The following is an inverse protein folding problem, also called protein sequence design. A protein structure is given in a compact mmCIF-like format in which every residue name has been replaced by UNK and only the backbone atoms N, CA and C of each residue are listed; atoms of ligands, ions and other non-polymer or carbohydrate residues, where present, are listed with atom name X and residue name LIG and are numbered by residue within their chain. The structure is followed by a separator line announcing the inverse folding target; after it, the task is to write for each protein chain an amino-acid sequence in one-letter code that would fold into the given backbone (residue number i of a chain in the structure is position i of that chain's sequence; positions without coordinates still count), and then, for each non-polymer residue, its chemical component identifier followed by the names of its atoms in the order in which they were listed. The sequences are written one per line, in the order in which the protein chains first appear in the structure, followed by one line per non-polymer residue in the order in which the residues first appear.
data_IF_496308307349
#
_entry.id   IF_496308307349
#
_cell.length_a   1.000
_cell.length_b   1.000
_cell.length_c   1.000
_cell.angle_alpha   90.00
_cell.angle_beta   90.00
_cell.angle_gamma   90.00
#
_symmetry.space_group_name_H-M   'P 1'
#
loop_
_entity.id
_entity.type
_entity.pdbx_description
1 polymer ?
#
# COMPACT_ATOMS: atom_id res chain seq x y z
N UNK A 1 23.97 -25.80 -2.26
CA UNK A 1 23.69 -25.85 -3.51
C UNK A 1 24.21 -24.64 -4.50
N UNK A 2 24.90 -24.32 -5.30
CA UNK A 2 25.35 -23.48 -5.90
C UNK A 2 24.99 -22.16 -5.89
N UNK A 3 25.30 -20.99 -5.83
CA UNK A 3 25.35 -19.30 -5.83
C UNK A 3 25.15 -19.35 -7.90
N UNK A 4 24.22 -19.06 -8.27
CA UNK A 4 24.20 -18.41 -9.66
C UNK A 4 23.51 -17.36 -9.72
N UNK A 5 23.89 -16.37 -10.92
CA UNK A 5 23.29 -14.99 -11.22
C UNK A 5 22.39 -15.35 -12.15
N UNK A 6 21.34 -14.87 -12.34
CA UNK A 6 20.00 -14.68 -13.49
C UNK A 6 20.39 -13.22 -14.40
N UNK A 7 20.17 -12.85 -15.70
CA UNK A 7 20.42 -12.01 -16.69
C UNK A 7 18.76 -11.64 -16.87
N UNK A 8 17.74 -11.39 -16.54
CA UNK A 8 16.66 -11.83 -17.18
C UNK A 8 16.61 -10.84 -18.23
N UNK A 9 17.21 -10.08 -18.96
CA UNK A 9 17.03 -9.53 -20.43
C UNK A 9 17.80 -10.29 -21.61
N UNK A 10 19.00 -10.71 -20.96
CA UNK A 10 19.53 -11.77 -21.79
C UNK A 10 19.25 -13.24 -21.94
N UNK A 11 18.42 -13.21 -20.65
CA UNK A 11 18.09 -15.24 -20.73
C UNK A 11 19.36 -15.37 -20.20
N UNK A 12 20.35 -15.03 -19.46
CA UNK A 12 21.89 -15.75 -19.44
C UNK A 12 21.49 -16.27 -17.93
N UNK A 13 22.35 -17.35 -17.65
CA UNK A 13 22.36 -17.83 -16.32
C UNK A 13 23.92 -17.72 -15.98
N UNK A 14 25.03 -17.14 -15.01
CA UNK A 14 25.98 -16.87 -14.82
C UNK A 14 26.42 -17.60 -13.42
N UNK A 15 27.42 -18.16 -13.27
CA UNK A 15 27.96 -19.15 -12.26
C UNK A 15 28.45 -18.11 -11.33
N UNK A 16 28.04 -18.12 -10.18
CA UNK A 16 27.97 -17.34 -8.76
C UNK A 16 27.63 -16.17 -9.07
N UNK A 17 28.18 -15.22 -7.73
CA UNK A 17 27.89 -14.22 -7.69
C UNK A 17 27.94 -12.97 -8.49
N UNK A 18 27.43 -12.38 -9.18
CA UNK A 18 27.38 -10.77 -10.09
C UNK A 18 27.78 -9.98 -9.25
N UNK A 19 29.02 -8.90 -9.86
CA UNK A 19 28.21 -7.44 -8.83
C UNK A 19 27.20 -6.67 -9.85
N UNK A 20 25.98 -6.35 -8.73
CA UNK A 20 25.08 -5.77 -8.77
C UNK A 20 25.36 -4.31 -9.37
N UNK A 21 24.82 -3.30 -9.97
CA UNK A 21 25.29 -1.86 -10.39
C UNK A 21 24.36 -1.63 -9.65
N UNK A 22 23.47 -0.25 -8.80
CA UNK A 22 22.80 0.20 -8.35
C UNK A 22 22.71 1.14 -9.21
N UNK A 23 21.26 1.32 -10.02
CA UNK A 23 20.75 2.39 -10.81
C UNK A 23 21.12 3.51 -10.52
N UNK A 24 21.73 4.68 -11.08
CA UNK A 24 22.06 5.87 -10.46
C UNK A 24 21.84 6.26 -12.16
N UNK A 25 21.55 7.99 -11.51
CA UNK A 25 21.15 9.14 -12.80
C UNK A 25 22.38 9.70 -13.05
N UNK A 26 23.12 9.00 -14.10
CA UNK A 26 24.23 10.04 -14.57
C UNK A 26 24.42 11.03 -15.30
N UNK A 27 25.29 11.58 -15.85
CA UNK A 27 25.02 13.20 -16.35
C UNK A 27 24.58 13.00 -17.60
N UNK A 28 24.86 11.93 -18.36
CA UNK A 28 24.24 11.93 -19.58
C UNK A 28 22.47 11.49 -19.66
N UNK A 29 22.50 10.84 -18.89
CA UNK A 29 20.76 10.77 -18.25
C UNK A 29 20.29 12.41 -17.48
N UNK A 30 20.69 12.56 -16.75
CA UNK A 30 20.22 14.01 -16.29
C UNK A 30 20.05 14.63 -17.50
N UNK A 31 21.42 14.57 -18.65
CA UNK A 31 21.01 15.55 -19.31
C UNK A 31 19.98 15.52 -20.32
N UNK A 32 19.71 14.02 -20.51
CA UNK A 32 18.57 13.37 -21.89
C UNK A 32 17.09 14.04 -20.88
N UNK A 33 17.47 13.64 -19.33
CA UNK A 33 15.68 13.90 -19.41
C UNK A 33 15.36 15.65 -18.94
N UNK A 34 16.65 16.82 -18.64
CA UNK A 34 15.90 17.76 -19.38
C UNK A 34 15.86 18.20 -20.44
N UNK A 35 16.53 17.39 -21.66
CA UNK A 35 16.16 18.29 -23.04
C UNK A 35 13.96 17.37 -22.89
N UNK A 36 13.87 15.90 -22.77
CA UNK A 36 12.66 15.60 -22.54
C UNK A 36 11.51 16.72 -22.16
N UNK A 37 11.79 17.18 -20.45
CA UNK A 37 11.43 17.82 -19.58
C UNK A 37 10.65 19.16 -20.38
N UNK A 38 11.82 20.03 -21.26
CA UNK A 38 11.80 21.26 -22.13
C UNK A 38 10.61 20.87 -23.25
N UNK A 39 10.56 19.48 -23.85
CA UNK A 39 9.37 18.82 -24.89
C UNK A 39 8.50 19.16 -24.49
N UNK A 40 8.27 18.22 -23.01
CA UNK A 40 7.09 17.50 -22.63
C UNK A 40 5.89 18.48 -22.17
N UNK A 41 5.11 18.49 -22.68
CA UNK A 41 3.53 18.50 -22.45
C UNK A 41 2.75 18.53 -21.39
N UNK A 42 2.96 17.26 -20.89
CA UNK A 42 2.19 16.65 -19.88
C UNK A 42 3.92 16.39 -18.32
N UNK A 43 3.01 16.27 -17.22
CA UNK A 43 3.75 15.68 -16.51
C UNK A 43 3.94 14.18 -16.20
N UNK A 44 4.94 14.15 -15.82
CA UNK A 44 5.65 12.88 -15.70
C UNK A 44 5.23 12.15 -14.33
N UNK A 45 4.25 11.46 -13.94
CA UNK A 45 4.04 11.28 -12.40
C UNK A 45 4.49 9.78 -11.95
N UNK A 46 4.87 9.19 -11.04
CA UNK A 46 5.17 8.22 -10.04
C UNK A 46 3.96 7.56 -9.55
N UNK A 47 4.22 5.89 -9.57
CA UNK A 47 3.26 5.75 -8.20
C UNK A 47 4.44 5.79 -7.01
N UNK A 48 3.76 5.91 -6.06
CA UNK A 48 4.58 5.63 -4.60
C UNK A 48 3.77 5.31 -3.29
N UNK A 49 3.56 4.58 -3.21
CA UNK A 49 2.78 4.04 -1.88
C UNK A 49 3.46 3.91 -0.45
N UNK A 50 5.04 4.12 -0.18
CA UNK A 50 5.74 4.42 0.84
C UNK A 50 6.54 5.61 0.60
N UNK A 51 7.20 6.02 1.87
CA UNK A 51 8.13 7.08 1.70
C UNK A 51 9.18 6.79 0.86
N UNK A 52 9.80 5.82 1.03
CA UNK A 52 11.09 5.11 0.39
C UNK A 52 10.57 5.34 -1.11
N UNK A 53 9.11 5.13 -1.63
CA UNK A 53 8.81 5.04 -2.99
C UNK A 53 9.20 6.45 -3.50
N UNK A 54 9.09 7.24 -2.33
CA UNK A 54 8.72 8.80 -3.17
C UNK A 54 9.85 9.54 -3.05
N UNK A 55 10.90 8.92 -2.28
CA UNK A 55 12.42 9.14 -2.33
C UNK A 55 12.84 8.91 -3.40
N UNK A 56 12.43 7.44 -3.87
CA UNK A 56 13.52 7.00 -5.83
C UNK A 56 12.31 7.83 -6.34
N UNK A 57 11.36 8.13 -6.18
CA UNK A 57 10.71 8.80 -7.51
C UNK A 57 11.33 10.59 -7.31
N UNK A 58 11.48 10.80 -6.25
CA UNK A 58 11.74 12.46 -6.25
C UNK A 58 13.14 12.69 -7.16
N UNK A 59 14.32 10.85 -6.87
CA UNK A 59 15.62 11.30 -7.29
C UNK A 59 15.55 11.01 -8.56
N UNK A 60 14.75 9.94 -8.96
CA UNK A 60 14.28 9.99 -11.14
C UNK A 60 13.84 11.26 -11.00
N UNK A 61 13.41 12.71 -10.49
CA UNK A 61 12.53 13.63 -10.63
C UNK A 61 11.14 13.45 -11.06
N UNK A 62 10.53 12.42 -10.80
CA UNK A 62 9.41 12.46 -11.29
C UNK A 62 8.03 14.00 -10.64
N UNK A 63 7.78 14.30 -11.65
CA UNK A 63 7.03 15.78 -11.24
C UNK A 63 5.51 15.47 -10.58
N UNK A 64 5.90 14.56 -9.79
CA UNK A 64 4.62 14.27 -8.43
C UNK A 64 3.87 12.60 -8.59
N UNK A 65 3.43 12.42 -7.55
CA UNK A 65 2.70 11.34 -7.37
C UNK A 65 1.40 10.99 -7.87
N UNK A 66 1.26 10.41 -9.24
CA UNK A 66 0.23 10.12 -9.57
C UNK A 66 -0.88 9.17 -9.42
N UNK A 67 -0.29 7.88 -8.77
CA UNK A 67 -1.25 7.15 -7.32
C UNK A 67 -0.44 6.89 -6.19
N UNK A 68 -1.05 7.14 -4.93
CA UNK A 68 -0.59 6.12 -3.69
C UNK A 68 -2.08 5.83 -3.28
N UNK A 69 -1.18 4.18 -3.13
CA UNK A 69 -2.22 3.61 -2.68
C UNK A 69 -2.60 2.91 -0.90
N UNK A 70 -3.28 3.81 -0.30
CA UNK A 70 -3.48 3.81 1.43
C UNK A 70 -3.43 2.46 1.99
N UNK A 71 -4.17 1.06 0.68
CA UNK A 71 -4.08 -0.50 1.24
C UNK A 71 -2.71 -0.96 1.49
N UNK A 72 -1.35 -0.53 0.80
CA UNK A 72 -0.20 -0.53 0.81
C UNK A 72 0.65 -0.32 2.10
N UNK A 73 -0.10 0.77 2.90
CA UNK A 73 0.39 1.20 3.94
C UNK A 73 -0.19 0.69 5.30
N UNK A 74 -1.73 -0.98 5.47
CA UNK A 74 -1.65 -1.77 6.20
C UNK A 74 -1.12 -2.78 6.33
N UNK A 75 -0.46 -3.46 5.17
CA UNK A 75 0.14 -4.47 5.02
C UNK A 75 1.20 -5.16 6.11
N UNK A 76 1.68 -3.86 6.24
CA UNK A 76 2.84 -3.72 7.60
C UNK A 76 2.43 -4.86 8.48
N UNK A 77 3.31 -5.57 9.18
CA UNK A 77 3.14 -6.73 10.40
C UNK A 77 2.47 -6.11 11.48
N UNK A 78 3.03 -5.05 12.04
CA UNK A 78 2.60 -4.55 13.09
C UNK A 78 0.96 -3.59 12.89
N UNK A 79 0.75 -3.55 11.57
CA UNK A 79 -0.77 -2.73 11.42
C UNK A 79 -1.72 -3.89 11.03
N UNK A 80 -1.21 -4.48 10.41
CA UNK A 80 -1.94 -5.77 9.76
C UNK A 80 -3.21 -6.29 10.77
N UNK A 81 -2.96 -6.31 12.01
CA UNK A 81 -3.28 -6.97 13.12
C UNK A 81 -4.76 -5.99 13.78
N UNK A 82 -4.18 -4.35 13.70
CA UNK A 82 -5.48 -3.37 13.67
C UNK A 82 -6.24 -3.67 12.92
N UNK A 83 -6.05 -3.40 11.19
CA UNK A 83 -7.02 -3.85 10.81
C UNK A 83 -7.56 -4.89 10.48
N UNK A 84 -7.34 -5.92 10.97
CA UNK A 84 -7.78 -7.20 10.85
C UNK A 84 -8.86 -6.72 11.74
N UNK A 85 -8.77 -6.54 13.29
CA UNK A 85 -9.69 -6.14 14.15
C UNK A 85 -10.45 -5.55 14.14
N UNK A 86 -10.48 -4.15 12.90
CA UNK A 86 -11.59 -3.24 12.27
C UNK A 86 -11.90 -3.91 11.51
N UNK A 87 -11.87 -4.95 10.57
CA UNK A 87 -12.99 -5.47 9.93
C UNK A 87 -13.83 -6.82 10.32
N UNK A 88 -13.43 -6.96 11.47
CA UNK A 88 -14.33 -7.97 12.63
C UNK A 88 -15.26 -7.45 13.51
N UNK A 89 -15.26 -5.77 13.96
CA UNK A 89 -16.09 -5.10 14.58
C UNK A 89 -17.17 -5.14 14.06
N UNK A 90 -17.95 -5.37 14.74
CA UNK A 90 -19.71 -5.58 14.32
C UNK A 90 -20.48 -3.97 14.20
N UNK A 91 -19.77 -3.15 15.34
CA UNK A 91 -20.77 -2.26 15.79
C UNK A 91 -19.63 -0.85 15.02
N UNK A 92 -20.45 0.17 14.43
CA UNK A 92 -19.35 1.45 14.51
C UNK A 92 -18.44 1.66 15.28
N UNK A 93 -18.99 1.55 16.89
CA UNK A 93 -18.06 2.30 17.65
C UNK A 93 -16.85 1.28 18.22
N UNK A 94 -16.88 -0.28 17.76
CA UNK A 94 -15.66 -1.13 18.26
C UNK A 94 -14.66 -0.76 16.75
N UNK A 95 -15.71 -0.44 15.64
CA UNK A 95 -14.21 0.10 14.82
C UNK A 95 -14.11 1.02 14.79
N UNK A 96 -14.41 2.38 15.53
CA UNK A 96 -13.67 2.85 15.58
C UNK A 96 -12.54 3.12 17.01
N UNK A 97 -12.17 2.13 17.49
CA UNK A 97 -11.25 1.79 19.01
C UNK A 97 -10.24 1.22 17.32
N UNK A 98 -10.55 0.46 16.60
CA UNK A 98 -8.90 -0.09 15.99
C UNK A 98 -8.83 1.51 14.71
N UNK A 99 -9.83 1.96 14.42
CA UNK A 99 -9.27 3.28 13.49
C UNK A 99 -8.20 4.39 14.11
N UNK A 100 -8.80 4.64 15.61
CA UNK A 100 -8.26 5.68 16.35
C UNK A 100 -6.78 5.08 16.66
N UNK A 101 -6.64 3.43 16.55
CA UNK A 101 -5.22 3.14 16.51
C UNK A 101 -4.37 3.35 15.21
N UNK A 102 -5.10 3.12 14.19
CA UNK A 102 -4.20 3.04 12.70
C UNK A 102 -3.89 4.71 12.37
N UNK A 103 -5.34 5.66 12.93
CA UNK A 103 -5.16 6.93 12.35
C UNK A 103 -3.47 7.40 12.76
N UNK A 104 -2.88 7.73 14.09
CA UNK A 104 -1.37 7.98 14.40
C UNK A 104 -0.48 7.41 13.00
N UNK A 105 -0.83 6.11 12.92
CA UNK A 105 0.27 5.73 11.95
C UNK A 105 0.42 6.31 10.95
N UNK A 106 -1.10 6.38 10.07
CA UNK A 106 -0.86 6.75 8.65
C UNK A 106 -1.02 8.17 8.24
N UNK A 107 -1.28 9.06 9.49
CA UNK A 107 -0.73 10.29 9.52
C UNK A 107 0.73 10.19 9.36
N UNK A 108 1.29 9.85 10.29
CA UNK A 108 2.70 9.48 10.01
C UNK A 108 3.70 9.69 8.90
N UNK A 109 2.97 8.45 7.87
CA UNK A 109 3.22 7.97 6.63
C UNK A 109 3.30 9.42 5.74
N UNK A 110 1.53 9.88 6.01
CA UNK A 110 1.35 11.25 5.27
C UNK A 110 2.26 12.00 5.35
N UNK A 111 2.64 12.73 6.39
CA UNK A 111 3.46 13.30 7.12
C UNK A 111 4.84 13.59 6.20
N UNK A 112 5.07 12.06 6.01
CA UNK A 112 6.90 11.92 5.80
C UNK A 112 6.63 11.88 4.22
N UNK A 113 5.44 11.37 3.45
CA UNK A 113 5.61 11.80 2.48
C UNK A 113 4.92 13.20 1.22
N UNK A 114 4.55 13.74 2.26
CA UNK A 114 4.49 15.11 2.13
C UNK A 114 5.44 15.71 2.17
N UNK A 115 6.44 15.83 3.34
CA UNK A 115 7.53 16.44 3.36
C UNK A 115 8.64 16.05 2.09
N UNK A 116 8.54 14.53 1.85
CA UNK A 116 9.62 14.39 0.74
C UNK A 116 9.27 15.06 -0.87
N UNK A 117 7.45 15.01 -0.98
CA UNK A 117 7.27 15.63 -2.45
C UNK A 117 6.75 17.11 -2.29
N UNK A 118 7.23 17.73 -1.55
CA UNK A 118 6.76 19.19 -1.09
C UNK A 118 7.16 20.20 -1.94
N UNK A 119 5.94 20.53 -2.08
CA UNK A 119 5.85 21.37 -4.00
C UNK A 119 5.03 20.67 -5.01
N UNK A 120 5.04 19.30 -4.80
CA UNK A 120 4.37 18.59 -6.20
C UNK A 120 3.43 18.06 -5.29
N UNK A 121 2.67 17.84 -6.73
CA UNK A 121 1.21 16.87 -6.45
C UNK A 121 1.44 15.48 -6.15
N UNK A 122 0.42 15.61 -4.98
CA UNK A 122 0.05 13.85 -4.80
C UNK A 122 -1.38 13.71 -4.67
N UNK A 123 -1.09 12.41 -5.80
CA UNK A 123 -2.81 11.68 -5.95
C UNK A 123 -3.09 10.84 -4.71
N UNK A 124 -3.66 11.17 -3.52
CA UNK A 124 -3.96 9.55 -2.84
C UNK A 124 -5.52 8.81 -2.76
N UNK A 125 -5.50 7.62 -3.37
CA UNK A 125 -6.32 6.71 -3.33
C UNK A 125 -6.92 6.00 -1.96
N UNK A 126 -7.60 6.84 -1.52
CA UNK A 126 -7.86 5.92 -0.25
C UNK A 126 -8.71 4.56 -0.23
N UNK A 127 -8.57 3.95 0.82
CA UNK A 127 -9.37 2.64 0.89
C UNK A 127 -9.61 2.11 0.20
N UNK A 128 -9.14 0.94 -1.05
CA UNK A 128 -9.73 0.56 -2.59
C UNK A 128 -10.59 -0.84 -2.34
N UNK A 129 -9.51 -1.81 -1.99
CA UNK A 129 -9.52 -3.15 -2.11
C UNK A 129 -10.81 -3.37 -0.99
N UNK A 130 -11.53 -4.48 -1.71
CA UNK A 130 -12.49 -5.41 -0.52
C UNK A 130 -11.52 -5.95 0.76
N UNK A 131 -12.57 -5.23 1.30
CA UNK A 131 -12.06 -6.65 3.16
C UNK A 131 -11.18 -7.55 3.16
N UNK A 132 -11.93 -8.15 2.51
CA UNK A 132 -11.63 -10.15 2.66
C UNK A 132 -9.45 -10.29 2.33
N UNK A 133 -9.27 -9.35 1.19
CA UNK A 133 -7.95 -9.16 0.98
C UNK A 133 -7.05 -9.23 2.15
N UNK A 134 -7.24 -8.23 3.27
CA UNK A 134 -6.68 -8.27 4.75
C UNK A 134 -6.89 -9.68 5.52
N UNK A 135 -7.93 -10.53 5.31
CA UNK A 135 -8.10 -11.60 5.87
C UNK A 135 -7.11 -12.49 5.88
N UNK A 136 -6.71 -13.67 6.59
CA UNK A 136 -6.22 -15.24 6.60
C UNK A 136 -6.89 -15.95 5.76
N UNK A 137 -5.85 -16.65 4.94
CA UNK A 137 -6.35 -17.27 3.83
C UNK A 137 -5.61 -18.95 4.52
N UNK A 138 -5.18 -19.41 5.29
CA UNK A 138 -4.68 -20.24 5.64
C UNK A 138 -5.10 -21.00 7.40
N UNK A 139 -5.22 -22.02 7.16
CA UNK A 139 -5.87 -22.47 8.40
C UNK A 139 -5.09 -22.50 10.10
N UNK A 140 -3.53 -22.66 9.46
CA UNK A 140 -2.79 -21.93 10.43
C UNK A 140 -2.92 -20.69 10.83
N UNK A 141 -3.05 -19.47 9.94
CA UNK A 141 -2.97 -18.11 10.04
C UNK A 141 -4.25 -18.03 10.86
N UNK A 142 -5.78 -18.37 10.21
CA UNK A 142 -6.95 -18.66 10.83
C UNK A 142 -6.77 -18.50 12.13
N UNK A 143 -6.24 -19.95 12.70
CA UNK A 143 -6.30 -20.02 14.24
C UNK A 143 -5.21 -19.43 14.67
N UNK A 144 -4.05 -18.85 14.27
CA UNK A 144 -3.14 -17.50 15.26
C UNK A 144 -4.09 -15.98 15.24
N UNK A 145 -4.82 -15.70 13.88
CA UNK A 145 -5.44 -14.52 14.31
C UNK A 145 -6.85 -14.56 15.05
N UNK A 146 -7.30 -15.93 15.33
CA UNK A 146 -8.42 -15.83 15.83
C UNK A 146 -8.57 -15.75 17.49
N UNK A 147 -6.93 -16.44 17.60
CA UNK A 147 -6.27 -16.39 18.81
C UNK A 147 -5.88 -15.33 19.35
N UNK A 148 -5.23 -14.18 18.41
CA UNK A 148 -5.03 -12.64 18.84
C UNK A 148 -6.24 -11.95 18.78
N UNK A 149 -7.20 -12.21 18.15
CA UNK A 149 -8.22 -11.85 18.07
C UNK A 149 -9.73 -11.88 19.51
N UNK A 150 -9.59 -12.97 20.22
CA UNK A 150 -10.24 -13.48 21.14
C UNK A 150 -11.73 -14.40 20.55
N UNK A 151 -11.56 -14.51 19.24
CA UNK A 151 -12.92 -15.09 18.72
C UNK A 151 -12.63 -16.07 18.38
N UNK A 152 -13.51 -17.45 18.13
CA UNK A 152 -13.30 -18.55 17.69
C UNK A 152 -12.90 -18.92 15.95
N UNK A 153 -12.11 -19.47 15.48
CA UNK A 153 -11.83 -19.90 14.04
C UNK A 153 -13.39 -20.07 13.07
N UNK A 154 -14.03 -20.85 13.78
CA UNK A 154 -15.39 -20.92 12.71
C UNK A 154 -16.23 -19.56 12.52
N UNK A 155 -16.25 -18.82 13.55
CA UNK A 155 -16.52 -16.81 13.75
C UNK A 155 -15.90 -16.35 12.59
N UNK A 156 -14.27 -16.08 12.54
CA UNK A 156 -13.18 -15.61 11.63
C UNK A 156 -13.90 -16.11 10.18
N UNK A 157 -13.73 -17.68 9.97
CA UNK A 157 -13.95 -18.48 8.65
C UNK A 157 -15.23 -17.64 7.98
N UNK A 158 -16.38 -17.56 8.88
CA UNK A 158 -17.74 -17.25 8.36
C UNK A 158 -17.85 -15.91 7.73
N UNK A 159 -17.08 -15.13 8.71
CA UNK A 159 -16.49 -13.65 8.22
C UNK A 159 -16.30 -13.52 6.73
N UNK A 160 -14.90 -14.32 7.14
CA UNK A 160 -14.34 -14.39 5.64
C UNK A 160 -15.11 -14.53 4.27
N UNK A 161 -15.82 -15.34 4.66
CA UNK A 161 -16.81 -16.11 3.64
C UNK A 161 -17.73 -15.19 3.05
N UNK A 162 -18.85 -14.27 4.27
CA UNK A 162 -19.60 -13.56 3.78
C UNK A 162 -18.49 -12.18 3.05
N UNK A 163 -17.55 -11.55 3.49
CA UNK A 163 -16.63 -11.04 2.64
C UNK A 163 -16.16 -11.33 1.49
N UNK A 164 -16.22 -12.33 1.23
CA UNK A 164 -15.56 -13.06 -0.04
C UNK A 164 -16.58 -12.57 -1.35
N UNK A 165 -16.01 -12.36 -1.95
CA UNK A 165 -16.47 -11.27 -3.60
C UNK A 165 -15.68 -12.20 -4.75
N UNK A 166 -16.93 -12.93 -5.01
CA UNK A 166 -16.75 -13.38 -6.54
C UNK A 166 -16.34 -12.52 -7.81
N UNK A 167 -16.65 -11.10 -7.76
CA UNK A 167 -15.89 -10.49 -8.63
C UNK A 167 -15.56 -9.38 -7.72
N UNK A 168 -14.10 -9.42 -7.18
CA UNK A 168 -13.70 -7.86 -6.54
C UNK A 168 -13.90 -6.52 -7.43
N UNK A 169 -14.02 -6.61 -8.57
CA UNK A 169 -14.15 -5.38 -8.89
C UNK A 169 -15.32 -4.56 -8.91
N UNK A 170 -16.54 -5.52 -8.87
CA UNK A 170 -17.80 -5.30 -9.05
C UNK A 170 -18.73 -5.03 -7.04
N UNK A 171 -17.48 -5.32 -6.64
CA UNK A 171 -17.80 -6.10 -5.17
C UNK A 171 -17.86 -4.98 -4.06
N UNK A 172 -17.84 -5.45 -2.83
CA UNK A 172 -17.61 -4.12 -1.93
C UNK A 172 -16.84 -3.54 -1.31
N UNK A 173 -16.53 -2.32 -2.50
CA UNK A 173 -14.87 -1.86 -2.01
C UNK A 173 -15.03 -0.02 -2.27
N UNK A 174 -13.79 0.48 -2.30
CA UNK A 174 -13.87 1.92 -2.53
C UNK A 174 -14.98 2.73 -2.25
N UNK A 175 -15.45 3.26 -2.99
CA UNK A 175 -17.16 4.52 -2.46
C UNK A 175 -17.97 3.85 -1.90
N UNK A 176 -18.40 2.89 -2.63
CA UNK A 176 -19.44 1.69 -1.70
C UNK A 176 -19.27 0.89 -0.17
N UNK A 177 -17.76 1.01 0.37
CA UNK A 177 -17.45 0.38 1.23
C UNK A 177 -17.47 2.03 2.07
N UNK A 178 -16.53 3.25 1.70
CA UNK A 178 -16.65 4.14 2.19
C UNK A 178 -18.04 4.39 2.24
N UNK A 179 -18.99 4.48 2.28
CA UNK A 179 -20.74 5.18 2.04
C UNK A 179 -21.18 3.85 3.39
N UNK A 180 -20.77 2.89 3.49
CA UNK A 180 -21.78 1.96 4.30
C UNK A 180 -20.76 2.05 5.69
N UNK A 181 -19.67 1.91 6.04
CA UNK A 181 -18.24 2.23 6.06
C UNK A 181 -17.64 3.69 6.68
N UNK A 182 -18.80 4.73 7.25
CA UNK A 182 -18.26 5.90 7.00
C UNK A 182 -17.02 6.41 7.78
N UNK A 183 -16.32 5.93 9.33
CA UNK A 183 -15.38 6.10 9.94
C UNK A 183 -14.32 5.51 9.48
N UNK A 184 -14.01 4.65 8.09
CA UNK A 184 -13.24 4.24 7.53
C UNK A 184 -12.50 5.80 6.72
N UNK A 185 -13.01 6.42 5.70
CA UNK A 185 -12.98 7.36 4.93
C UNK A 185 -12.92 8.35 6.04
N UNK A 186 -13.44 8.65 7.12
CA UNK A 186 -13.25 9.91 8.06
C UNK A 186 -12.31 9.59 8.49
N UNK A 187 -11.13 8.90 9.38
CA UNK A 187 -10.11 8.31 9.89
C UNK A 187 -9.44 8.67 8.71
N UNK A 188 -9.33 7.97 7.57
CA UNK A 188 -8.34 8.58 6.30
C UNK A 188 -8.32 10.45 6.03
N UNK A 189 -9.50 11.17 5.96
CA UNK A 189 -9.16 12.27 5.60
C UNK A 189 -8.63 13.17 6.90
N UNK A 190 -9.12 12.41 8.40
CA UNK A 190 -8.11 13.18 9.38
C UNK A 190 -6.85 12.22 9.64
N UNK A 191 -6.11 11.87 9.07
CA UNK A 191 -4.71 11.31 8.75
C UNK A 191 -3.84 12.35 7.40
N UNK A 192 -4.97 12.51 6.69
CA UNK A 192 -4.16 13.53 5.56
C UNK A 192 -4.62 15.09 5.63
N UNK A 193 -4.92 15.14 6.61
CA UNK A 193 -5.56 16.56 7.14
C UNK A 193 -4.90 16.85 8.36
#
# INVERSE_FOLDING_TARGET
GEEITIDGTSGEVLAGAAEMLEPALDDSFAQLLEWADRECRITVRANADTPEDARTARMFKAQGIGLCRTEHMFFDEMRLPIMREMIFADRPEDRRVALERLLPIQRQDFVELFRIMAGLPVTIRLLDPPLHEFLPHGEAEIAAVAKALGVTADALKHRATELHEFNPMLGFRGVRLAIAYPEIAEMQARAIF
#
